data_IF_122410922667
#
_entry.id   IF_122410922667
#
_cell.length_a   1.000
_cell.length_b   1.000
_cell.length_c   1.000
_cell.angle_alpha   90.00
_cell.angle_beta   90.00
_cell.angle_gamma   90.00
#
_symmetry.space_group_name_H-M   'P 1'
#
loop_
_entity.id
_entity.type
_entity.pdbx_description
1 polymer ?
#
# COMPACT_ATOMS: atom_id res chain seq x y z
N UNK A 1 -8.30 8.49 79.73
CA UNK A 1 -7.45 8.46 79.22
C UNK A 1 -7.36 7.19 78.08
N UNK A 2 -8.17 7.41 77.15
CA UNK A 2 -9.26 6.31 75.97
C UNK A 2 -8.33 6.19 75.08
N UNK A 3 -6.89 5.02 74.72
CA UNK A 3 -6.57 4.61 73.47
C UNK A 3 -7.34 4.10 72.53
N UNK A 4 -7.78 4.83 71.29
CA UNK A 4 -8.71 4.48 70.55
C UNK A 4 -7.70 4.03 69.03
N UNK A 5 -8.02 2.35 69.10
CA UNK A 5 -7.77 1.54 67.88
C UNK A 5 -8.19 1.74 66.66
N UNK A 6 -7.43 2.22 66.44
CA UNK A 6 -7.71 2.55 64.12
C UNK A 6 -7.27 1.21 63.90
N UNK A 7 -8.42 0.00 63.43
CA UNK A 7 -8.29 -1.22 62.66
C UNK A 7 -7.82 -0.38 60.99
N UNK A 8 -6.93 -1.43 60.38
CA UNK A 8 -6.57 -0.88 59.08
C UNK A 8 -7.48 -1.78 58.81
N UNK A 9 -8.31 -1.69 57.27
CA UNK A 9 -9.00 -2.64 56.42
C UNK A 9 -8.09 -3.52 55.59
N UNK A 10 -8.12 -4.62 55.73
CA UNK A 10 -7.49 -5.64 55.15
C UNK A 10 -7.97 -5.51 53.36
N UNK A 11 -7.11 -4.90 52.68
CA UNK A 11 -7.78 -5.39 51.36
C UNK A 11 -7.48 -6.78 50.90
N UNK A 12 -8.89 -7.45 50.25
CA UNK A 12 -8.97 -8.59 49.82
C UNK A 12 -8.32 -8.98 48.68
N UNK A 13 -7.74 -10.00 48.89
CA UNK A 13 -6.89 -10.48 48.04
C UNK A 13 -8.01 -11.04 46.28
N UNK A 14 -8.76 -10.60 45.98
CA UNK A 14 -10.22 -10.85 45.40
C UNK A 14 -9.75 -10.37 43.67
N UNK A 15 -8.92 -9.01 43.85
CA UNK A 15 -8.92 -7.65 42.62
C UNK A 15 -7.45 -7.99 42.40
N UNK A 16 -6.52 -8.67 42.49
CA UNK A 16 -5.54 -9.47 41.83
C UNK A 16 -5.81 -9.95 41.02
N UNK A 17 -6.77 -11.74 41.54
CA UNK A 17 -7.05 -12.81 40.78
C UNK A 17 -7.69 -12.45 39.82
N UNK A 18 -8.56 -11.52 39.33
CA UNK A 18 -9.32 -10.93 38.34
C UNK A 18 -8.24 -10.23 37.65
N UNK A 19 -7.56 -9.62 37.96
CA UNK A 19 -6.64 -8.86 36.77
C UNK A 19 -5.56 -9.71 35.62
N UNK A 20 -5.06 -10.92 36.80
CA UNK A 20 -4.45 -11.73 36.28
C UNK A 20 -5.02 -12.74 35.12
N UNK A 21 -6.53 -12.62 34.91
CA UNK A 21 -7.34 -13.61 34.06
C UNK A 21 -7.91 -13.08 33.02
N UNK A 22 -7.44 -11.52 32.46
CA UNK A 22 -8.18 -11.30 31.52
C UNK A 22 -6.74 -11.68 30.79
N UNK A 23 -6.51 -13.18 29.82
CA UNK A 23 -6.16 -13.85 28.78
C UNK A 23 -6.63 -12.78 27.77
N UNK A 24 -5.57 -11.95 27.23
CA UNK A 24 -5.30 -10.68 26.30
C UNK A 24 -6.08 -11.89 25.12
N UNK A 25 -7.44 -11.73 24.64
CA UNK A 25 -8.18 -12.18 23.78
C UNK A 25 -7.57 -12.33 22.04
N UNK A 26 -6.92 -13.36 21.78
CA UNK A 26 -6.15 -13.29 20.65
C UNK A 26 -6.92 -12.78 19.22
N UNK A 27 -6.34 -11.60 18.98
CA UNK A 27 -7.06 -10.99 18.12
C UNK A 27 -6.99 -12.07 16.72
N UNK A 28 -8.29 -12.15 16.10
CA UNK A 28 -9.16 -12.76 14.99
C UNK A 28 -8.34 -11.33 13.65
N UNK A 29 -7.78 -12.29 12.74
CA UNK A 29 -7.25 -11.80 11.37
C UNK A 29 -8.10 -12.29 10.21
N UNK A 30 -8.44 -11.66 9.40
CA UNK A 30 -9.41 -12.21 8.40
C UNK A 30 -8.36 -11.25 6.79
N UNK A 31 -8.60 -11.88 5.51
CA UNK A 31 -8.45 -11.69 4.58
C UNK A 31 -9.01 -10.89 3.54
N UNK A 32 -8.87 -10.00 2.89
CA UNK A 32 -10.08 -9.89 1.90
C UNK A 32 -9.00 -9.45 0.80
N UNK A 33 -9.25 -10.11 -0.43
CA UNK A 33 -9.07 -10.16 -1.95
C UNK A 33 -9.82 -9.97 -2.80
N UNK A 34 -10.46 -8.83 -3.16
CA UNK A 34 -10.57 -8.77 -4.82
C UNK A 34 -10.10 -8.98 -5.94
N UNK A 35 -10.76 -9.79 -7.02
CA UNK A 35 -10.47 -10.53 -7.74
C UNK A 35 -11.32 -10.06 -9.27
N UNK A 36 -10.66 -9.53 -10.05
CA UNK A 36 -11.14 -9.71 -11.68
C UNK A 36 -9.97 -10.17 -12.47
N UNK A 37 -10.27 -11.43 -13.36
CA UNK A 37 -9.79 -11.77 -14.39
C UNK A 37 -8.34 -12.31 -14.01
N UNK A 38 -8.17 -13.19 -13.23
CA UNK A 38 -6.73 -13.00 -12.27
C UNK A 38 -6.30 -14.67 -12.55
N UNK A 39 -6.35 -15.11 -13.73
CA UNK A 39 -6.27 -16.53 -13.96
C UNK A 39 -4.54 -16.92 -14.11
N UNK A 40 -3.93 -16.28 -14.29
CA UNK A 40 -2.65 -16.25 -14.66
C UNK A 40 -1.94 -16.28 -13.39
N UNK A 41 -2.06 -15.55 -11.69
CA UNK A 41 -1.80 -15.01 -10.70
C UNK A 41 -2.02 -15.92 -9.46
N UNK A 42 -3.85 -16.12 -9.21
CA UNK A 42 -4.38 -16.02 -8.76
C UNK A 42 -4.07 -17.51 -8.03
N UNK A 43 -3.46 -18.65 -8.24
CA UNK A 43 -3.43 -19.51 -7.57
C UNK A 43 -2.45 -19.93 -6.83
N UNK A 44 -1.31 -19.49 -7.01
CA UNK A 44 -0.20 -18.65 -6.18
C UNK A 44 -0.46 -17.97 -5.46
N UNK A 45 -1.19 -16.97 -5.54
CA UNK A 45 -1.84 -16.08 -4.20
C UNK A 45 -2.39 -17.05 -3.21
N UNK A 46 -3.45 -17.40 -3.75
CA UNK A 46 -4.16 -18.38 -2.37
C UNK A 46 -3.30 -19.42 -1.98
N UNK A 47 -2.51 -19.97 -2.58
CA UNK A 47 -1.78 -21.04 -2.16
C UNK A 47 -0.68 -19.81 -0.89
N UNK A 48 0.21 -18.49 -1.44
CA UNK A 48 0.64 -18.04 -0.63
C UNK A 48 0.32 -17.30 0.87
N UNK A 49 -1.30 -16.98 0.57
CA UNK A 49 -2.22 -16.98 1.80
C UNK A 49 -2.51 -17.49 3.39
N UNK A 50 -2.45 -19.11 1.74
CA UNK A 50 -2.72 -20.24 2.62
C UNK A 50 -1.40 -20.97 3.72
N UNK A 51 0.03 -20.59 3.08
CA UNK A 51 1.15 -21.24 3.38
C UNK A 51 1.58 -20.24 4.40
N UNK A 52 0.98 -19.31 5.34
CA UNK A 52 1.36 -18.83 6.52
C UNK A 52 1.73 -18.93 7.98
N UNK A 53 2.65 -18.54 8.71
CA UNK A 53 3.75 -19.80 9.77
C UNK A 53 2.13 -18.78 10.89
N UNK A 54 1.72 -18.11 10.52
CA UNK A 54 0.86 -17.60 11.54
C UNK A 54 -0.82 -17.97 10.31
N UNK A 55 -1.39 -19.16 10.26
CA UNK A 55 -2.78 -18.85 9.61
C UNK A 55 -3.93 -17.94 9.61
N UNK A 56 -4.57 -17.34 8.70
CA UNK A 56 -5.25 -16.54 8.46
C UNK A 56 -6.60 -17.22 9.41
N UNK A 57 -7.34 -16.52 10.11
CA UNK A 57 -8.79 -17.01 10.96
C UNK A 57 -9.54 -16.87 9.65
N UNK A 58 -9.60 -16.39 8.80
CA UNK A 58 -10.31 -16.10 7.70
C UNK A 58 -9.88 -15.50 6.57
N UNK A 59 -10.17 -16.09 5.21
CA UNK A 59 -9.87 -15.33 3.83
C UNK A 59 -11.00 -15.49 3.00
N UNK A 60 -11.48 -14.13 2.76
CA UNK A 60 -12.31 -13.56 1.44
C UNK A 60 -11.47 -13.54 0.53
N UNK A 61 -11.92 -14.17 -0.81
CA UNK A 61 -11.97 -13.84 -2.68
C UNK A 61 -13.06 -13.25 -2.59
N UNK A 62 -12.95 -12.44 -3.24
CA UNK A 62 -14.35 -11.75 -3.99
C UNK A 62 -13.84 -11.95 -5.26
N UNK A 63 -14.57 -12.48 -5.99
CA UNK A 63 -15.02 -12.89 -7.83
C UNK A 63 -15.44 -11.35 -8.18
N UNK A 64 -15.09 -10.49 -9.10
CA UNK A 64 -15.79 -9.69 -9.62
C UNK A 64 -16.63 -9.58 -10.85
N UNK A 65 -17.04 -10.49 -10.90
CA UNK A 65 -17.37 -10.95 -12.77
C UNK A 65 -16.68 -11.48 -13.15
N UNK A 66 -15.41 -12.07 -12.67
CA UNK A 66 -14.82 -12.56 -13.94
C UNK A 66 -15.27 -13.13 -15.31
N UNK A 67 -14.24 -13.56 -16.33
CA UNK A 67 -14.42 -13.82 -17.52
C UNK A 67 -13.78 -14.64 -18.09
N UNK A 68 -12.67 -15.30 -16.84
CA UNK A 68 -11.59 -16.20 -17.44
C UNK A 68 -11.69 -16.77 -16.41
N UNK A 69 -10.82 -18.04 -16.14
CA UNK A 69 -10.68 -18.92 -15.46
C UNK A 69 -10.94 -18.96 -13.47
N UNK A 70 -11.17 -17.87 -13.43
CA UNK A 70 -10.26 -16.89 -12.03
C UNK A 70 -11.55 -17.70 -10.88
N UNK A 71 -12.86 -17.74 -11.41
CA UNK A 71 -14.11 -18.73 -10.43
C UNK A 71 -13.63 -20.24 -10.60
N UNK A 72 -13.02 -20.79 -11.61
CA UNK A 72 -12.92 -22.39 -11.70
C UNK A 72 -11.30 -21.97 -10.40
N UNK A 73 -10.53 -21.50 -10.25
CA UNK A 73 -9.32 -21.02 -9.43
C UNK A 73 -10.15 -20.87 -8.50
N UNK A 74 -10.79 -20.54 -7.58
CA UNK A 74 -11.09 -19.81 -6.37
C UNK A 74 -12.12 -21.25 -6.54
N UNK A 75 -13.11 -22.22 -7.32
CA UNK A 75 -13.59 -23.43 -6.72
C UNK A 75 -12.92 -24.59 -6.27
N UNK A 76 -11.27 -24.77 -6.71
CA UNK A 76 -10.41 -25.39 -6.32
C UNK A 76 -10.03 -25.39 -4.81
N UNK A 77 -10.42 -24.03 -4.04
CA UNK A 77 -10.31 -24.16 -2.82
C UNK A 77 -10.96 -23.66 -1.89
N UNK A 78 -12.15 -23.97 -2.58
CA UNK A 78 -13.67 -23.74 -1.72
C UNK A 78 -13.88 -24.30 0.10
N UNK A 79 -12.88 -25.40 -0.10
CA UNK A 79 -13.28 -25.62 1.15
C UNK A 79 -12.23 -24.84 2.42
N UNK A 80 -11.40 -24.45 1.64
CA UNK A 80 -10.11 -24.04 3.13
C UNK A 80 -10.50 -22.19 2.71
N UNK A 81 -11.30 -21.43 1.80
CA UNK A 81 -11.60 -20.25 1.64
C UNK A 81 -13.42 -19.78 1.28
N UNK A 82 -13.48 -18.29 1.16
CA UNK A 82 -14.78 -17.98 1.26
C UNK A 82 -14.57 -16.78 0.10
N UNK A 83 -15.01 -18.04 -1.08
CA UNK A 83 -15.26 -17.36 -2.34
C UNK A 83 -16.47 -16.62 -2.16
N UNK A 84 -16.41 -15.36 -2.75
CA UNK A 84 -17.93 -14.35 -3.32
C UNK A 84 -17.43 -14.17 -4.31
N UNK A 85 -18.92 -14.43 -4.92
CA UNK A 85 -19.14 -13.37 -6.47
C UNK A 85 -20.11 -12.13 -6.75
N UNK A 86 -19.16 -11.29 -7.22
CA UNK A 86 -20.63 -9.92 -7.27
C UNK A 86 -21.46 -10.41 -8.83
N UNK A 87 -23.02 -10.18 -8.74
CA UNK A 87 -23.58 -10.08 -9.57
C UNK A 87 -23.27 -9.53 -10.96
N UNK A 88 -22.31 -8.35 -10.97
CA UNK A 88 -21.97 -7.88 -12.22
C UNK A 88 -20.54 -7.37 -11.59
N UNK A 89 -19.83 -7.22 -13.41
CA UNK A 89 -18.76 -6.77 -12.95
C UNK A 89 -18.85 -5.28 -12.34
N UNK A 90 -18.21 -4.62 -10.73
CA UNK A 90 -18.36 -3.43 -10.39
C UNK A 90 -17.96 -2.58 -11.17
N UNK A 91 -16.65 -2.49 -11.62
CA UNK A 91 -16.08 -1.56 -12.90
C UNK A 91 -14.66 -1.36 -12.15
N UNK A 92 -14.80 -1.00 -10.62
CA UNK A 92 -12.96 -1.04 -9.91
C UNK A 92 -13.19 -1.95 -8.84
N UNK A 93 -12.14 -1.72 -8.57
CA UNK A 93 -11.50 -2.85 -7.08
C UNK A 93 -12.45 -1.79 -5.86
N UNK A 94 -12.52 -1.07 -5.43
CA UNK A 94 -13.10 -0.39 -4.01
C UNK A 94 -14.41 -0.93 -3.89
N UNK A 95 -15.17 -0.54 -5.19
CA UNK A 95 -16.83 -1.85 -4.96
C UNK A 95 -16.34 -3.38 -4.92
N UNK A 96 -15.65 -3.95 -5.03
CA UNK A 96 -15.18 -5.33 -4.71
C UNK A 96 -14.92 -5.89 -3.40
N UNK A 97 -14.38 -4.38 -2.66
CA UNK A 97 -13.54 -4.67 -1.65
C UNK A 97 -15.19 -4.04 -0.67
N UNK A 98 -15.46 -3.53 -1.06
CA UNK A 98 -17.13 -2.96 -0.73
C UNK A 98 -17.84 -4.17 -0.28
N UNK A 99 -17.76 -4.94 -1.55
CA UNK A 99 -18.56 -6.07 -1.62
C UNK A 99 -18.46 -7.07 -0.57
N UNK A 100 -17.09 -7.37 -0.49
CA UNK A 100 -16.41 -8.76 0.06
C UNK A 100 -16.29 -7.93 1.47
N UNK A 101 -15.75 -6.87 2.20
CA UNK A 101 -16.25 -6.60 3.23
C UNK A 101 -17.71 -7.06 4.43
N UNK A 102 -18.66 -6.88 3.79
CA UNK A 102 -19.49 -7.74 4.15
C UNK A 102 -19.40 -8.88 4.94
N UNK A 103 -18.52 -9.99 3.94
CA UNK A 103 -18.66 -11.15 5.09
C UNK A 103 -16.96 -11.37 5.91
N UNK A 104 -16.65 -10.28 5.76
CA UNK A 104 -15.35 -10.00 6.76
C UNK A 104 -16.10 -10.14 8.55
N UNK A 105 -15.02 -10.53 8.69
CA UNK A 105 -15.48 -11.46 10.73
C UNK A 105 -14.98 -11.49 11.52
N UNK A 106 -13.25 -10.74 10.87
CA UNK A 106 -11.88 -10.97 12.07
C UNK A 106 -11.97 -9.55 12.95
N UNK A 107 -11.08 -9.32 14.17
CA UNK A 107 -10.71 -8.00 14.98
C UNK A 107 -9.92 -7.13 13.62
N UNK A 108 -9.28 -7.78 13.03
CA UNK A 108 -8.43 -7.13 12.26
C UNK A 108 -8.86 -7.53 10.93
N UNK A 109 -8.73 -6.68 9.53
CA UNK A 109 -8.70 -6.71 8.11
C UNK A 109 -7.49 -6.44 7.58
N UNK A 110 -6.99 -7.87 6.65
CA UNK A 110 -5.70 -7.11 5.98
C UNK A 110 -6.04 -7.22 4.35
N UNK A 111 -5.80 -6.38 3.98
CA UNK A 111 -6.25 -6.31 2.25
C UNK A 111 -5.23 -6.55 1.61
N UNK A 112 -5.34 -7.57 0.63
CA UNK A 112 -4.36 -7.46 -1.08
C UNK A 112 -4.84 -8.31 -2.32
N UNK A 113 -4.03 -7.81 -2.95
CA UNK A 113 -4.26 -8.01 -4.25
C UNK A 113 -4.36 -9.47 -4.83
N UNK A 114 -5.56 -9.85 -6.05
CA UNK A 114 -5.14 -10.94 -6.60
C UNK A 114 -3.91 -11.18 -7.31
N UNK A 115 -3.02 -10.48 -7.64
CA UNK A 115 -1.62 -10.98 -8.18
C UNK A 115 -0.45 -10.81 -6.73
N UNK A 116 -1.07 -10.60 -5.62
CA UNK A 116 -0.16 -10.20 -4.57
C UNK A 116 0.75 -11.19 -4.13
N UNK A 117 1.91 -11.66 -3.43
CA UNK A 117 2.30 -13.28 -2.71
C UNK A 117 2.56 -12.55 -1.19
N UNK A 118 2.26 -13.26 -0.62
CA UNK A 118 2.40 -13.02 0.80
C UNK A 118 3.79 -13.37 1.11
N UNK A 119 4.36 -12.65 1.72
CA UNK A 119 5.70 -13.38 2.59
C UNK A 119 5.28 -14.87 3.37
N UNK A 120 5.76 -15.74 4.04
CA UNK A 120 5.40 -16.59 5.05
C UNK A 120 4.93 -16.49 6.18
N UNK A 121 5.69 -15.40 7.13
CA UNK A 121 5.75 -14.31 8.26
C UNK A 121 4.87 -13.26 7.65
N UNK A 122 3.82 -13.15 6.83
CA UNK A 122 3.41 -12.05 7.05
C UNK A 122 2.60 -11.43 8.11
N UNK A 123 1.73 -12.45 8.49
CA UNK A 123 0.89 -12.51 8.96
C UNK A 123 1.42 -12.33 10.25
N UNK A 124 2.31 -12.91 11.25
CA UNK A 124 2.52 -13.34 12.21
C UNK A 124 3.66 -11.49 12.57
N UNK A 125 3.77 -11.04 11.31
CA UNK A 125 4.60 -9.97 11.71
C UNK A 125 3.79 -8.60 11.75
N UNK A 126 2.04 -8.98 11.07
CA UNK A 126 1.05 -7.84 11.40
C UNK A 126 0.62 -8.23 13.03
N UNK A 127 0.19 -9.70 13.13
CA UNK A 127 0.11 -9.79 14.49
C UNK A 127 0.52 -9.11 15.60
N UNK A 128 1.92 -8.92 15.63
CA UNK A 128 3.03 -8.80 16.26
C UNK A 128 2.71 -6.72 16.74
N UNK A 129 2.61 -6.02 15.51
CA UNK A 129 1.96 -4.83 15.70
C UNK A 129 0.70 -4.21 16.08
N UNK A 130 -0.24 -5.20 15.77
CA UNK A 130 -1.96 -4.76 16.82
C UNK A 130 -1.69 -5.54 18.13
N UNK A 131 -0.26 -5.75 18.64
CA UNK A 131 -0.20 -6.20 19.87
C UNK A 131 -0.54 -4.81 21.17
N UNK A 132 -0.31 -3.53 20.08
CA UNK A 132 0.01 -2.11 20.86
C UNK A 132 -1.93 -2.02 20.21
N UNK A 133 -2.61 -1.29 21.04
CA UNK A 133 -3.84 -0.99 21.16
C UNK A 133 -3.91 0.01 20.49
N UNK A 134 -2.81 1.07 20.44
CA UNK A 134 -3.44 2.31 19.38
C UNK A 134 -2.84 2.31 18.48
N UNK A 135 -2.64 1.24 17.95
CA UNK A 135 -2.35 1.24 16.31
C UNK A 135 -3.52 0.37 15.67
N UNK A 136 -3.46 1.38 14.90
CA UNK A 136 -4.92 1.36 14.51
C UNK A 136 -5.13 0.91 12.95
N UNK A 137 -3.79 0.66 11.96
CA UNK A 137 -3.20 0.48 10.67
C UNK A 137 -1.93 0.05 10.71
N UNK A 138 -1.76 -0.82 9.88
CA UNK A 138 -0.39 -1.03 9.38
C UNK A 138 -0.07 -1.49 8.08
N UNK A 139 1.08 -0.38 7.25
CA UNK A 139 1.53 -0.98 5.73
C UNK A 139 2.74 -1.82 6.13
N UNK A 140 2.33 -2.40 5.29
CA UNK A 140 3.61 -3.23 5.00
C UNK A 140 4.61 -3.06 4.07
N UNK A 141 5.64 -4.08 3.72
CA UNK A 141 6.58 -3.88 3.09
C UNK A 141 6.09 -4.18 1.15
N UNK A 142 6.02 -3.55 0.18
CA UNK A 142 5.85 -3.86 -1.07
C UNK A 142 7.54 -4.25 -1.86
N UNK A 143 7.75 -5.35 -1.94
CA UNK A 143 8.81 -5.91 -3.10
C UNK A 143 8.27 -5.96 -4.25
N UNK A 144 8.43 -5.50 -5.37
CA UNK A 144 8.56 -5.64 -6.55
C UNK A 144 9.65 -6.72 -7.13
N UNK A 145 8.42 -8.28 -8.13
CA UNK A 145 9.18 -9.05 -8.86
C UNK A 145 9.49 -8.28 -10.04
N UNK A 146 11.13 -8.83 -10.46
CA UNK A 146 11.69 -8.41 -11.56
C UNK A 146 11.66 -9.57 -12.46
N UNK A 147 11.47 -8.89 -13.55
CA UNK A 147 10.96 -9.72 -14.92
C UNK A 147 11.65 -9.38 -15.92
N UNK A 148 11.62 -8.08 -16.37
CA UNK A 148 12.67 -7.04 -17.16
C UNK A 148 13.24 -6.31 -16.91
N UNK A 149 13.65 -5.40 -17.91
CA UNK A 149 14.43 -3.75 -17.65
C UNK A 149 13.34 -3.33 -16.67
N UNK A 150 12.13 -3.10 -17.10
CA UNK A 150 11.06 -1.80 -16.75
C UNK A 150 10.77 -2.00 -15.67
N UNK A 151 10.83 -3.63 -15.08
CA UNK A 151 10.68 -4.18 -13.39
C UNK A 151 11.72 -4.22 -12.77
N UNK A 152 12.77 -4.10 -13.48
CA UNK A 152 14.09 -4.04 -12.56
C UNK A 152 14.15 -2.25 -11.88
N UNK A 153 14.07 -1.34 -13.17
CA UNK A 153 13.64 0.29 -12.81
C UNK A 153 12.73 0.12 -11.33
N UNK A 154 11.85 -0.78 -11.31
CA UNK A 154 10.73 -0.91 -10.27
C UNK A 154 10.51 -1.53 -9.25
N UNK A 155 11.81 -2.71 -8.82
CA UNK A 155 12.57 -3.26 -7.92
C UNK A 155 13.33 -1.78 -7.67
N UNK A 156 14.37 -1.72 -8.10
CA UNK A 156 15.04 -0.44 -7.66
C UNK A 156 14.46 1.10 -6.47
N UNK A 157 12.85 1.33 -7.50
CA UNK A 157 12.31 1.90 -7.46
C UNK A 157 11.90 2.28 -6.04
N UNK A 158 11.49 0.40 -5.62
CA UNK A 158 10.52 -0.05 -4.45
C UNK A 158 11.89 0.02 -3.20
N UNK A 159 12.67 -0.50 -3.81
CA UNK A 159 13.33 -0.45 -2.96
C UNK A 159 14.48 0.70 -1.89
N UNK A 160 14.24 1.86 -2.82
CA UNK A 160 14.52 3.15 -2.08
C UNK A 160 13.24 3.72 -1.53
N UNK A 161 12.16 3.66 -2.25
CA UNK A 161 10.71 4.25 -1.36
C UNK A 161 10.30 3.52 -0.30
N UNK A 162 11.01 2.38 -0.22
CA UNK A 162 10.21 1.50 1.32
C UNK A 162 11.40 1.30 2.55
N UNK A 163 12.67 1.55 2.00
CA UNK A 163 13.92 1.51 3.20
C UNK A 163 14.17 2.35 3.17
N UNK A 164 14.52 3.56 2.38
CA UNK A 164 14.63 5.12 2.34
C UNK A 164 12.89 6.03 3.28
N UNK A 165 12.15 5.75 2.54
CA UNK A 165 10.99 7.07 2.41
C UNK A 165 10.21 6.68 3.49
N UNK A 166 9.53 5.42 3.57
CA UNK A 166 8.20 4.81 4.04
C UNK A 166 9.06 4.53 6.05
N UNK A 167 10.31 4.91 5.89
CA UNK A 167 11.16 4.28 6.99
C UNK A 167 11.27 5.77 7.99
N UNK A 168 11.90 6.73 6.85
CA UNK A 168 11.36 8.55 8.07
C UNK A 168 9.96 8.85 7.93
N UNK A 169 8.60 8.11 7.12
CA UNK A 169 7.58 8.51 7.29
C UNK A 169 7.15 8.32 8.47
N UNK A 170 7.44 6.52 8.83
CA UNK A 170 7.04 6.29 10.22
C UNK A 170 7.88 6.81 11.47
N UNK A 171 9.31 7.18 11.22
CA UNK A 171 9.89 7.92 12.43
C UNK A 171 8.59 8.96 12.83
N UNK A 172 8.61 10.04 11.45
CA UNK A 172 7.74 11.60 11.88
C UNK A 172 5.91 11.01 11.94
N UNK A 173 5.65 9.58 12.24
CA UNK A 173 4.37 9.33 12.18
C UNK A 173 3.51 9.34 11.36
N UNK A 174 4.01 9.91 10.07
CA UNK A 174 3.24 9.96 8.64
C UNK A 174 3.22 9.46 7.48
N UNK A 175 2.67 8.24 7.85
CA UNK A 175 2.64 7.61 6.60
C UNK A 175 2.01 8.06 5.32
N UNK A 176 2.45 8.53 4.33
CA UNK A 176 2.07 8.83 3.34
C UNK A 176 0.90 8.05 2.62
N UNK A 177 0.97 6.86 2.06
CA UNK A 177 -0.05 6.14 1.62
C UNK A 177 0.43 4.40 2.16
N UNK A 178 -0.78 4.20 2.38
CA UNK A 178 -1.11 2.42 2.53
C UNK A 178 -0.99 2.06 1.69
N UNK A 179 -0.11 0.78 1.13
CA UNK A 179 -0.39 0.12 -0.07
C UNK A 179 -1.71 -1.14 -0.04
N UNK A 180 -2.36 -0.30 -0.91
CA UNK A 180 -3.63 -1.49 -0.95
C UNK A 180 -3.12 -2.63 -1.32
N UNK A 181 -1.77 -3.80 -1.64
CA UNK A 181 -1.49 -4.62 -1.40
C UNK A 181 -0.73 -5.90 -0.49
N UNK A 182 -0.83 -4.64 1.22
CA UNK A 182 0.16 -5.13 1.51
C UNK A 182 -0.36 -3.84 2.97
N UNK A 183 -1.63 -3.72 3.54
CA UNK A 183 -2.60 -2.94 4.46
C UNK A 183 -3.34 -4.27 5.34
N UNK A 184 -2.92 -3.32 7.09
CA UNK A 184 -4.01 -4.28 7.74
C UNK A 184 -4.76 -2.96 8.31
N UNK A 185 -5.67 -3.45 8.73
CA UNK A 185 -6.60 -2.37 9.69
C UNK A 185 -7.33 -3.24 10.91
N UNK A 186 -7.46 -2.02 11.77
CA UNK A 186 -8.72 -3.17 13.09
C UNK A 186 -10.20 -2.46 12.50
N UNK A 187 -10.81 -3.85 11.73
CA UNK A 187 -12.23 -4.03 10.91
C UNK A 187 -12.78 -3.06 11.35
N UNK A 188 -12.76 -2.51 12.42
CA UNK A 188 -14.04 -1.17 13.07
C UNK A 188 -13.69 -0.24 12.86
N UNK A 189 -12.66 -0.06 12.81
CA UNK A 189 -11.79 1.36 12.29
C UNK A 189 -12.14 1.36 10.62
N UNK A 190 -11.59 0.72 10.02
CA UNK A 190 -12.05 0.36 8.32
C UNK A 190 -13.23 0.62 8.46
N UNK A 191 -14.41 0.07 8.64
CA UNK A 191 -15.68 0.25 8.76
C UNK A 191 -16.45 1.76 8.73
N UNK A 192 -15.89 2.49 10.10
CA UNK A 192 -16.22 3.48 10.49
C UNK A 192 -15.63 4.55 9.83
N UNK A 193 -14.16 4.68 8.90
CA UNK A 193 -13.45 5.89 9.12
C UNK A 193 -12.90 5.62 7.41
N UNK A 194 -12.54 4.46 6.69
CA UNK A 194 -12.37 4.24 5.82
C UNK A 194 -13.55 4.02 4.81
N UNK A 195 -14.68 4.49 4.46
CA UNK A 195 -15.84 4.47 3.89
C UNK A 195 -15.23 4.58 2.20
N UNK A 196 -16.31 3.66 1.69
CA UNK A 196 -15.83 3.19 -0.06
C UNK A 196 -16.43 5.12 -0.55
N UNK A 197 -16.22 6.22 -0.72
CA UNK A 197 -16.65 7.41 -1.46
C UNK A 197 -16.38 7.27 -2.84
N UNK A 198 -15.90 6.33 -4.08
CA UNK A 198 -15.63 6.17 -4.97
C UNK A 198 -15.61 7.65 -6.06
N UNK A 199 -15.24 8.24 -5.16
CA UNK A 199 -14.82 9.68 -5.55
C UNK A 199 -13.14 9.89 -6.24
N UNK A 200 -12.45 9.12 -5.86
CA UNK A 200 -10.71 9.43 -6.41
C UNK A 200 -10.43 7.79 -6.78
N UNK A 201 -9.43 7.72 -7.69
CA UNK A 201 -9.36 6.46 -8.32
C UNK A 201 -8.28 5.61 -7.47
N UNK A 202 -7.62 6.19 -6.13
CA UNK A 202 -6.56 5.83 -5.51
C UNK A 202 -7.23 5.76 -4.17
N UNK A 203 -8.25 4.17 -3.58
CA UNK A 203 -8.83 4.19 -2.80
C UNK A 203 -7.43 4.13 -1.32
N UNK A 204 -6.94 3.31 -1.43
CA UNK A 204 -5.85 3.41 -0.72
C UNK A 204 -5.17 4.79 0.01
N UNK A 205 -4.54 5.58 -0.81
CA UNK A 205 -4.59 6.52 -0.23
C UNK A 205 -5.38 7.80 0.28
N UNK A 206 -6.52 7.35 -0.56
CA UNK A 206 -7.58 8.18 0.50
C UNK A 206 -7.99 7.38 1.67
N UNK A 207 -8.42 6.42 1.80
CA UNK A 207 -8.06 5.89 3.49
C UNK A 207 -6.92 6.06 4.49
N UNK A 208 -6.02 6.50 3.80
CA UNK A 208 -4.96 7.02 4.40
C UNK A 208 -5.08 8.01 4.71
N UNK A 209 -5.39 8.80 3.61
CA UNK A 209 -6.17 10.38 4.60
C UNK A 209 -7.27 10.55 5.97
N UNK A 210 -8.45 9.42 5.24
CA UNK A 210 -9.42 9.43 6.01
C UNK A 210 -8.66 8.77 7.56
N UNK A 211 -7.39 8.42 7.82
CA UNK A 211 -6.99 7.75 9.42
C UNK A 211 -6.35 9.08 10.07
N UNK A 212 -5.62 9.63 8.81
CA UNK A 212 -4.62 10.73 9.29
C UNK A 212 -5.29 12.26 9.46
N UNK A 213 -6.70 11.81 9.47
CA UNK A 213 -7.92 13.07 9.70
C UNK A 213 -8.87 12.82 11.05
N UNK A 214 -8.30 11.27 11.42
CA UNK A 214 -9.04 10.81 12.50
C UNK A 214 -7.93 10.56 13.50
N UNK A 215 -7.13 11.67 13.27
CA UNK A 215 -5.90 11.02 14.65
C UNK A 215 -4.95 9.34 14.83
N UNK A 216 -5.47 8.84 13.88
CA UNK A 216 -5.25 7.53 13.74
C UNK A 216 -3.85 7.04 13.73
N UNK A 217 -3.26 6.25 14.20
CA UNK A 217 -1.87 5.90 14.55
C UNK A 217 -1.75 4.94 13.22
N UNK A 218 -0.93 5.23 12.01
CA UNK A 218 -0.78 4.46 11.44
C UNK A 218 0.86 4.00 11.53
N UNK A 219 1.47 2.74 11.37
CA UNK A 219 3.02 2.35 11.57
C UNK A 219 3.14 1.41 10.37
N UNK A 220 4.50 1.74 9.72
CA UNK A 220 4.98 0.44 8.96
C UNK A 220 6.17 -0.39 9.43
N UNK A 221 5.88 -1.46 9.03
CA UNK A 221 6.39 -2.96 9.64
C UNK A 221 7.37 -3.15 8.09
N UNK A 222 8.38 -3.17 7.62
CA UNK A 222 9.35 -3.65 7.05
C UNK A 222 9.40 -4.90 6.75
N UNK A 223 9.05 -5.82 8.08
CA UNK A 223 9.09 -7.20 7.93
C UNK A 223 7.74 -7.74 7.67
N UNK A 224 6.90 -7.00 7.36
CA UNK A 224 5.71 -7.69 6.75
C UNK A 224 5.27 -7.45 5.28
N UNK A 225 6.28 -8.73 4.90
CA UNK A 225 6.56 -7.97 3.06
C UNK A 225 5.59 -8.90 2.25
N UNK A 226 5.15 -8.52 1.25
CA UNK A 226 4.88 -8.70 0.34
C UNK A 226 5.46 -8.61 -0.94
N UNK A 227 5.27 -9.26 -2.26
CA UNK A 227 5.59 -9.50 -3.50
C UNK A 227 4.19 -8.98 -4.57
N UNK A 228 4.57 -8.06 -5.67
CA UNK A 228 3.59 -7.64 -6.26
C UNK A 228 4.68 -7.77 -7.82
N UNK A 229 3.24 -7.85 -8.87
CA UNK A 229 4.03 -7.63 -9.93
C UNK A 229 3.51 -6.29 -10.77
N UNK A 230 5.08 -5.85 -11.21
CA UNK A 230 4.90 -4.00 -11.87
C UNK A 230 4.20 -4.83 -13.20
N UNK A 231 3.62 -3.98 -14.13
CA UNK A 231 3.30 -3.86 -15.56
C UNK A 231 4.82 -4.48 -16.25
N UNK A 232 5.06 -5.40 -16.93
CA UNK A 232 6.24 -5.49 -18.04
C UNK A 232 6.49 -4.70 -19.07
N UNK A 233 5.21 -4.23 -19.58
CA UNK A 233 5.05 -3.19 -20.56
C UNK A 233 5.30 -1.15 -20.31
N UNK A 234 5.76 -0.79 -21.47
CA UNK A 234 5.84 0.41 -21.53
C UNK A 234 4.18 0.66 -21.41
N UNK A 235 3.69 0.68 -21.66
CA UNK A 235 2.18 1.23 -22.22
C UNK A 235 1.29 0.66 -20.81
N UNK A 236 1.61 -0.58 -20.47
CA UNK A 236 0.99 -0.36 -18.82
C UNK A 236 1.36 0.22 -17.86
N UNK A 237 3.13 0.11 -17.34
CA UNK A 237 3.69 1.08 -16.87
C UNK A 237 3.24 2.62 -17.06
N UNK A 238 3.02 3.03 -18.10
CA UNK A 238 2.52 4.42 -18.16
C UNK A 238 1.06 5.11 -17.83
N UNK A 239 0.05 3.81 -17.97
CA UNK A 239 -1.24 3.87 -17.52
C UNK A 239 -1.53 3.59 -15.56
N UNK A 240 -0.74 2.69 -15.37
CA UNK A 240 -0.24 2.85 -13.54
C UNK A 240 0.36 4.05 -13.06
N UNK A 241 1.27 4.60 -13.80
CA UNK A 241 1.91 6.03 -13.47
C UNK A 241 0.55 7.10 -13.37
N UNK A 242 0.21 7.33 -14.79
CA UNK A 242 -0.98 8.30 -14.85
C UNK A 242 -2.15 7.77 -13.57
N UNK A 243 -2.68 6.66 -13.20
CA UNK A 243 -3.24 6.46 -12.21
C UNK A 243 -2.98 7.14 -10.89
N UNK A 244 -1.97 6.54 -10.17
CA UNK A 244 -1.47 7.17 -9.13
C UNK A 244 -1.29 8.25 -9.04
N UNK A 245 -0.67 9.11 -10.57
CA UNK A 245 -0.50 11.03 -10.25
C UNK A 245 -2.14 11.23 -10.64
N UNK A 246 -2.77 10.66 -11.21
CA UNK A 246 -4.41 11.38 -11.01
C UNK A 246 -5.05 11.18 -9.97
N UNK A 247 -4.94 9.81 -8.96
CA UNK A 247 -5.49 9.78 -8.03
C UNK A 247 -4.67 10.46 -7.07
N UNK A 248 -3.49 10.97 -6.81
CA UNK A 248 -2.77 11.57 -6.04
C UNK A 248 -3.16 13.06 -5.83
N UNK A 249 -3.46 13.82 -7.34
CA UNK A 249 -3.93 14.92 -7.56
C UNK A 249 -5.49 15.06 -6.75
N UNK A 250 -6.27 13.84 -6.97
CA UNK A 250 -7.51 13.79 -6.85
C UNK A 250 -7.89 14.08 -5.22
N UNK A 251 -6.78 13.13 -4.34
CA UNK A 251 -6.87 12.93 -3.10
C UNK A 251 -6.41 14.51 -2.49
N UNK A 252 -4.98 15.27 -3.24
CA UNK A 252 -4.69 16.09 -2.61
C UNK A 252 -5.97 17.46 -2.29
N UNK A 253 -6.85 17.44 -3.69
CA UNK A 253 -7.56 18.16 -3.82
C UNK A 253 -8.83 18.23 -2.95
N UNK A 254 -9.14 17.34 -2.80
CA UNK A 254 -10.21 16.44 -1.33
C UNK A 254 -9.91 16.89 -0.52
N UNK A 255 -8.93 16.67 0.49
CA UNK A 255 -7.98 16.26 1.82
C UNK A 255 -7.30 17.79 1.87
N UNK A 256 -7.37 18.70 0.94
CA UNK A 256 -6.64 19.82 0.62
C UNK A 256 -6.79 21.00 2.45
N UNK A 257 -8.07 21.25 2.46
CA UNK A 257 -8.53 21.51 3.59
C UNK A 257 -7.93 21.22 4.77
N UNK A 258 -8.16 20.19 4.93
CA UNK A 258 -7.82 19.38 6.08
C UNK A 258 -6.36 19.28 6.60
N UNK A 259 -5.55 18.81 5.70
CA UNK A 259 -3.96 19.09 5.76
C UNK A 259 -3.40 20.26 5.98
N UNK A 260 -3.85 21.38 5.05
CA UNK A 260 -3.61 22.71 5.95
C UNK A 260 -3.88 22.84 7.13
N UNK A 261 -5.23 22.72 7.19
CA UNK A 261 -5.52 23.47 9.08
C UNK A 261 -5.06 22.61 9.68
N UNK A 262 -5.19 21.57 9.46
CA UNK A 262 -5.27 20.58 10.98
C UNK A 262 -3.80 20.27 11.27
N UNK A 263 -2.87 19.99 10.35
CA UNK A 263 -1.37 19.73 10.81
C UNK A 263 -0.42 20.10 10.08
N UNK A 264 -0.24 21.33 9.90
CA UNK A 264 0.71 22.70 9.29
C UNK A 264 1.98 21.81 8.89
N UNK A 265 2.50 21.66 9.45
CA UNK A 265 3.85 20.71 9.68
C UNK A 265 3.95 19.64 8.40
N UNK A 266 2.83 18.50 8.55
CA UNK A 266 2.13 17.39 7.65
C UNK A 266 1.98 18.28 6.22
N UNK A 267 1.47 19.21 6.15
CA UNK A 267 0.81 19.98 5.38
C UNK A 267 2.05 20.56 4.32
N UNK A 268 3.03 20.85 5.11
CA UNK A 268 4.86 21.50 4.34
C UNK A 268 5.36 20.15 3.83
N UNK A 269 5.30 19.14 4.36
CA UNK A 269 5.88 17.95 3.72
C UNK A 269 5.02 17.54 2.55
N UNK A 270 3.84 17.22 2.93
CA UNK A 270 2.49 16.86 1.52
C UNK A 270 3.44 18.09 0.34
N UNK A 271 3.01 19.41 0.49
CA UNK A 271 3.28 20.65 0.02
C UNK A 271 4.28 20.32 -1.02
N UNK A 272 5.43 19.86 -0.27
CA UNK A 272 6.61 20.00 -1.05
C UNK A 272 7.10 18.56 -1.60
N UNK A 273 6.02 17.73 -1.55
CA UNK A 273 6.15 16.55 -2.84
C UNK A 273 5.61 17.12 -3.86
N UNK A 274 4.30 17.62 -3.76
CA UNK A 274 3.98 18.15 -5.03
C UNK A 274 4.90 19.14 -5.91
N UNK A 275 5.27 20.70 -5.05
CA UNK A 275 6.15 21.66 -5.23
C UNK A 275 6.97 20.88 -5.90
N UNK A 276 7.77 20.20 -5.53
CA UNK A 276 9.23 19.82 -5.86
C UNK A 276 9.08 19.02 -7.20
N UNK A 277 7.56 17.83 -6.75
CA UNK A 277 7.33 17.03 -8.29
C UNK A 277 7.05 18.45 -9.42
N UNK A 278 6.57 19.25 -9.53
CA UNK A 278 5.86 20.26 -10.19
C UNK A 278 7.47 20.94 -10.67
N UNK A 279 8.34 21.42 -10.09
CA UNK A 279 9.51 22.44 -10.24
C UNK A 279 10.38 20.91 -10.93
N UNK A 280 10.57 20.08 -10.68
CA UNK A 280 11.89 18.98 -11.60
C UNK A 280 11.17 18.54 -12.59
N UNK A 281 9.73 18.34 -12.51
CA UNK A 281 9.38 18.05 -14.03
C UNK A 281 9.34 18.78 -14.88
N UNK A 282 8.98 20.34 -14.72
CA UNK A 282 9.19 21.84 -15.25
C UNK A 282 10.86 21.85 -15.89
N UNK A 283 11.23 21.31 -14.50
CA UNK A 283 13.01 21.68 -15.46
C UNK A 283 13.62 20.95 -16.15
N UNK A 284 12.89 19.55 -16.12
CA UNK A 284 13.71 18.54 -16.68
C UNK A 284 12.56 18.51 -18.32
N UNK A 285 11.58 18.71 -18.58
CA UNK A 285 10.93 18.99 -20.03
C UNK A 285 11.45 20.21 -20.27
N UNK A 286 11.59 21.30 -20.12
CA UNK A 286 11.69 22.70 -20.58
C UNK A 286 13.14 23.08 -20.38
N UNK A 287 14.15 22.84 -19.82
CA UNK A 287 15.57 23.21 -19.69
C UNK A 287 16.16 22.87 -21.42
N UNK A 288 15.60 21.49 -21.76
CA UNK A 288 16.92 20.74 -23.11
C UNK A 288 15.89 21.81 -24.33
N UNK A 289 14.91 22.72 -24.22
CA UNK A 289 14.72 23.59 -25.22
C UNK A 289 15.21 25.35 -24.79
N UNK A 290 15.32 25.31 -23.53
CA UNK A 290 16.31 26.74 -23.43
C UNK A 290 17.86 26.23 -23.39
N UNK A 291 18.43 25.61 -22.63
CA UNK A 291 19.64 25.49 -22.63
C UNK A 291 20.38 24.06 -22.57
N UNK A 292 21.00 23.54 -23.83
CA UNK A 292 21.10 21.93 -24.02
C UNK A 292 21.91 21.51 -22.66
N UNK A 293 23.27 22.58 -22.66
CA UNK A 293 24.03 22.49 -21.48
C UNK A 293 23.72 22.01 -20.25
N UNK A 294 22.60 23.24 -19.80
CA UNK A 294 22.45 23.03 -18.70
C UNK A 294 21.31 22.01 -18.22
N UNK A 295 20.84 21.37 -19.28
CA UNK A 295 20.40 20.49 -19.19
C UNK A 295 20.74 18.97 -19.13
N UNK A 296 21.70 18.66 -20.04
CA UNK A 296 23.58 17.86 -19.59
C UNK A 296 23.76 18.16 -18.27
N UNK A 297 23.77 19.09 -17.87
CA UNK A 297 24.72 18.89 -16.54
C UNK A 297 23.88 18.71 -15.39
N UNK A 298 22.40 18.99 -15.27
CA UNK A 298 21.69 18.35 -14.55
C UNK A 298 21.04 16.79 -14.43
N UNK A 299 21.33 16.33 -15.88
CA UNK A 299 20.99 15.10 -16.16
C UNK A 299 22.32 14.01 -15.30
N UNK A 300 23.49 14.46 -15.58
CA UNK A 300 24.82 14.25 -15.56
C UNK A 300 24.68 14.31 -13.49
N UNK A 301 24.53 15.08 -12.84
CA UNK A 301 24.12 15.08 -11.50
C UNK A 301 23.22 14.37 -10.92
N UNK A 302 21.75 14.21 -11.67
CA UNK A 302 21.06 13.45 -11.68
C UNK A 302 21.39 11.77 -11.95
N UNK A 303 22.07 11.69 -12.51
CA UNK A 303 22.84 10.13 -12.49
C UNK A 303 23.51 9.52 -11.71
N UNK A 304 24.25 10.89 -11.41
CA UNK A 304 25.30 10.50 -9.80
C UNK A 304 24.49 10.43 -8.93
N UNK A 305 23.40 11.11 -8.71
CA UNK A 305 22.38 10.35 -7.67
C UNK A 305 21.91 9.08 -8.05
N UNK A 306 21.78 8.43 -8.82
CA UNK A 306 20.70 7.57 -9.10
C UNK A 306 21.50 6.29 -8.81
N UNK A 307 22.45 6.39 -9.60
CA UNK A 307 23.86 5.37 -9.18
C UNK A 307 24.52 5.18 -7.78
N UNK A 308 24.22 6.19 -6.75
CA UNK A 308 24.73 5.96 -5.84
C UNK A 308 23.22 5.33 -4.81
N UNK A 309 22.30 5.74 -5.13
CA UNK A 309 20.72 4.86 -4.51
C UNK A 309 20.87 3.41 -5.47
N UNK A 310 21.75 3.47 -7.18
CA UNK A 310 21.44 1.82 -7.05
C UNK A 310 22.21 1.38 -6.49
N UNK A 311 23.42 1.55 -6.36
CA UNK A 311 23.98 0.75 -5.27
C UNK A 311 24.04 0.37 -3.73
N UNK A 312 23.20 1.49 -3.46
CA UNK A 312 22.92 1.12 -1.91
C UNK A 312 21.83 0.20 -1.73
N UNK A 313 21.09 0.40 -3.06
CA UNK A 313 19.60 -0.54 -3.12
C UNK A 313 20.29 -2.01 -3.55
N UNK A 314 21.07 -1.98 -4.50
CA UNK A 314 21.66 -3.63 -4.98
C UNK A 314 22.08 -4.35 -3.72
N UNK A 315 23.01 -3.04 -2.74
CA UNK A 315 23.49 -3.81 -1.03
C UNK A 315 22.06 -4.50 -0.33
N UNK A 316 21.45 -3.47 0.41
CA UNK A 316 19.81 -3.62 0.43
C UNK A 316 19.28 -4.74 0.00
N UNK A 317 18.95 -4.71 -1.00
CA UNK A 317 17.79 -5.69 -1.43
C UNK A 317 19.03 -7.10 -1.77
N UNK A 318 20.20 -7.22 -1.66
CA UNK A 318 20.86 -8.28 -1.80
C UNK A 318 21.02 -8.86 -3.65
N UNK A 319 20.54 -7.69 -4.44
CA UNK A 319 19.91 -8.14 -5.82
C UNK A 319 21.14 -7.18 -6.51
N UNK A 320 22.20 -7.38 -7.06
CA UNK A 320 23.12 -7.02 -7.83
C UNK A 320 22.75 -6.04 -9.20
N UNK A 321 22.10 -6.99 -9.94
CA UNK A 321 21.30 -6.65 -11.37
C UNK A 321 20.51 -5.36 -11.29
N UNK A 322 20.57 -4.89 -10.06
CA UNK A 322 20.15 -3.51 -9.86
C UNK A 322 20.72 -2.37 -9.88
N UNK A 323 22.35 -2.56 -9.87
CA UNK A 323 23.25 -1.81 -10.76
C UNK A 323 23.12 -1.44 -12.28
N UNK A 324 22.15 -2.48 -12.85
CA UNK A 324 21.74 -2.26 -14.10
C UNK A 324 20.74 -1.25 -14.26
N UNK A 325 19.89 -0.62 -13.27
CA UNK A 325 18.65 0.24 -13.71
C UNK A 325 18.89 1.27 -13.79
N UNK A 326 20.12 2.34 -13.27
CA UNK A 326 19.77 3.81 -13.37
C UNK A 326 20.10 4.29 -14.90
N UNK A 327 20.66 3.25 -15.92
CA UNK A 327 20.25 3.78 -17.55
C UNK A 327 19.02 4.10 -17.81
N UNK A 328 18.41 2.45 -17.79
CA UNK A 328 16.94 2.81 -18.51
C UNK A 328 15.89 3.55 -17.28
N UNK A 329 16.24 3.89 -15.88
CA UNK A 329 15.66 4.54 -15.12
C UNK A 329 15.58 6.18 -15.79
N UNK A 330 16.50 6.63 -16.29
CA UNK A 330 17.17 8.17 -16.82
C UNK A 330 15.63 8.01 -18.04
N UNK A 331 15.39 7.13 -18.57
CA UNK A 331 14.04 7.02 -19.43
C UNK A 331 13.07 7.11 -18.83
N UNK A 332 12.52 6.23 -18.16
CA UNK A 332 11.23 6.15 -17.52
C UNK A 332 11.30 8.07 -17.01
N UNK A 333 12.45 8.66 -16.45
CA UNK A 333 12.05 10.01 -15.60
C UNK A 333 11.84 10.98 -16.16
N UNK A 334 11.99 10.92 -17.68
CA UNK A 334 11.38 11.69 -18.30
C UNK A 334 9.91 11.65 -18.76
N UNK A 335 9.28 10.03 -18.74
CA UNK A 335 8.02 9.61 -18.97
C UNK A 335 7.11 10.12 -17.79
N UNK A 336 7.75 9.86 -16.60
CA UNK A 336 7.26 10.05 -15.12
C UNK A 336 7.09 11.69 -15.08
N UNK A 337 8.11 12.28 -15.44
CA UNK A 337 7.61 14.11 -15.32
C UNK A 337 6.70 14.31 -16.90
N UNK A 338 6.58 14.04 -17.70
CA UNK A 338 5.60 14.10 -18.42
C UNK A 338 4.70 13.71 -18.11
N UNK A 339 3.95 12.31 -17.69
CA UNK A 339 2.74 11.76 -16.98
C UNK A 339 2.37 12.78 -15.67
N UNK A 340 2.92 13.45 -15.00
CA UNK A 340 3.07 13.61 -13.65
C UNK A 340 2.15 14.98 -14.14
N UNK A 341 2.80 16.11 -14.88
CA UNK A 341 3.07 17.43 -15.62
C UNK A 341 0.99 16.95 -16.47
N UNK A 342 1.45 15.85 -17.25
CA UNK A 342 -0.32 15.81 -18.12
C UNK A 342 -1.22 15.47 -16.91
N UNK A 343 -1.15 14.68 -16.32
CA UNK A 343 -2.25 14.61 -15.01
C UNK A 343 -2.47 15.94 -14.33
N UNK A 344 -1.62 16.74 -13.69
CA UNK A 344 -1.69 17.88 -13.08
C UNK A 344 -2.64 19.21 -14.12
N UNK A 345 -2.45 18.65 -15.37
CA UNK A 345 -3.26 19.77 -16.29
C UNK A 345 -4.39 19.39 -16.11
N UNK A 346 -4.29 17.96 -16.15
CA UNK A 346 -6.02 17.21 -16.57
C UNK A 346 -7.05 17.00 -15.33
N UNK A 347 -5.82 17.17 -14.13
CA UNK A 347 -7.24 17.01 -12.99
C UNK A 347 -7.22 18.26 -12.50
N UNK A 348 -5.95 19.38 -11.67
CA UNK A 348 -6.18 20.67 -11.57
C UNK A 348 -6.74 21.79 -12.23
N UNK A 349 -5.80 21.73 -13.34
CA UNK A 349 -6.55 22.87 -14.46
C UNK A 349 -7.74 22.86 -15.34
N UNK A 350 -7.58 21.66 -16.01
CA UNK A 350 -9.08 21.62 -16.77
C UNK A 350 -10.04 20.88 -16.03
N UNK A 351 -9.83 19.84 -14.38
CA UNK A 351 -10.72 19.94 -13.79
C UNK A 351 -11.68 18.34 -14.45
N UNK A 352 -11.01 17.92 -15.17
CA UNK A 352 -11.46 16.59 -15.76
C UNK A 352 -11.04 15.24 -14.62
N UNK A 353 -12.04 14.86 -14.24
CA UNK A 353 -11.85 13.52 -13.59
C UNK A 353 -11.52 12.42 -14.26
N UNK A 354 -10.37 11.71 -14.54
CA UNK A 354 -9.89 10.03 -14.66
C UNK A 354 -10.39 9.07 -13.53
N UNK A 355 -11.31 8.71 -13.90
CA UNK A 355 -12.05 7.27 -13.00
C UNK A 355 -11.38 6.04 -14.21
N UNK A 356 -11.14 5.93 -14.47
CA UNK A 356 -11.51 4.63 -15.73
C UNK A 356 -10.01 3.80 -14.92
N UNK A 357 -10.42 2.88 -14.60
CA UNK A 357 -9.22 1.58 -14.18
C UNK A 357 -8.63 0.73 -15.06
N UNK A 358 -7.63 0.83 -15.46
CA UNK A 358 -6.65 -0.19 -16.37
C UNK A 358 -6.46 -1.45 -15.91
N UNK A 359 -6.38 -2.92 -16.09
CA UNK A 359 -5.86 -3.61 -15.91
C UNK A 359 -4.44 -4.23 -16.80
N UNK A 360 -3.06 -3.98 -16.08
CA UNK A 360 -2.42 -4.64 -16.19
C UNK A 360 -2.26 -5.91 -16.90
N UNK A 361 -1.64 -6.17 -18.18
CA UNK A 361 -1.50 -7.61 -18.42
C UNK A 361 -0.21 -8.47 -17.12
N UNK A 362 -0.55 -9.42 -16.68
CA UNK A 362 0.22 -10.78 -16.02
C UNK A 362 0.57 -11.55 -16.31
N UNK A 363 1.79 -11.52 -15.71
CA UNK A 363 2.93 -12.88 -16.21
C UNK A 363 2.60 -13.68 -15.05
N UNK A 364 2.97 -15.38 -15.85
CA UNK A 364 2.17 -16.35 -14.67
C UNK A 364 3.78 -16.38 -13.53
N UNK A 365 3.47 -16.47 -12.04
CA UNK A 365 4.04 -16.59 -10.68
C UNK A 365 4.48 -18.21 -10.66
N UNK A 366 5.70 -17.97 -10.38
CA UNK A 366 6.18 -19.18 -9.44
C UNK A 366 6.35 -18.38 -8.17
N UNK A 367 6.14 -19.71 -7.55
CA UNK A 367 6.30 -19.91 -5.98
C UNK A 367 7.61 -19.75 -5.13
N UNK A 368 8.26 -20.29 -6.11
CA UNK A 368 9.86 -20.78 -6.16
C UNK A 368 10.65 -19.01 -6.14
N UNK A 369 9.85 -17.87 -5.79
CA UNK A 369 10.31 -16.76 -5.84
C UNK A 369 10.60 -16.55 -4.33
N UNK A 370 9.73 -17.03 -3.59
CA UNK A 370 9.83 -16.38 -2.09
C UNK A 370 10.47 -17.40 -1.55
#
# INVERSE_FOLDING_TARGET
MTVANSRIPTQTHSGLTEMANAQSKRLTISLLVPCYNEETSLESSIISCLNQTRPFDQLVFVDDASKDRTPEILAKFANRITAVRTPQNTGNKSSAQEYGLTFVTGDILVTTDGDTLLHPRFVEEIEKDFADSEVTAVAGYVNSLPYNWLTLCRAFYYIVGQNLHKVAQNYLNYIFVMPGCASAFRTEIFRTVCTFDHDTITEDLDFTYKLHRNDHKIIYNQNAITYTQDPTTLHGYMHQMRRWYSGGWQNLVKHFSFVVVSHPIRAIELSLIYIEGLAFSSLLLITPFLNLYISLYIMIGYMVVVLIFAAWAAWMGRRPAILLAPIPYLFLIYINAYLFMETFILEIVIRRKTLIWFKPQRVEMSQTLI
#
